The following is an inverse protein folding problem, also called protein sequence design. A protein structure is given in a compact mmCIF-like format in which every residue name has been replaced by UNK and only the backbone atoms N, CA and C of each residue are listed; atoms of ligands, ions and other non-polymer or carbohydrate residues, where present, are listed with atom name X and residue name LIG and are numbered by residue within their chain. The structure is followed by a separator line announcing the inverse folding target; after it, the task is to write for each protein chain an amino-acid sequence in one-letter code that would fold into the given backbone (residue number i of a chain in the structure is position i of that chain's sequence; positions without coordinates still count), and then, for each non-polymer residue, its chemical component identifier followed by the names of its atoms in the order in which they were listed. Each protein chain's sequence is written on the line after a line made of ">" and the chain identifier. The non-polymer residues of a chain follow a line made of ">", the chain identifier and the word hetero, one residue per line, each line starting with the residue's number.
data_IF_769382805589
#
_entry.id   IF_769382805589
#
_cell.length_a   1.000
_cell.length_b   1.000
_cell.length_c   1.000
_cell.angle_alpha   90.00
_cell.angle_beta   90.00
_cell.angle_gamma   90.00
#
_symmetry.space_group_name_H-M   'P 1'
#
loop_
_entity.id
_entity.type
_entity.pdbx_description
1 polymer ?
#
# COMPACT_ATOMS: atom_id res chain seq x y z
N UNK A 1 -20.19 7.12 8.39
CA UNK A 1 -19.86 8.57 7.23
C UNK A 1 -19.06 9.74 8.12
N UNK A 2 -19.95 10.39 9.32
CA UNK A 2 -19.68 11.13 10.22
C UNK A 2 -18.49 11.20 11.14
N UNK A 3 -18.15 10.27 12.03
CA UNK A 3 -16.75 9.96 12.42
C UNK A 3 -15.45 9.86 12.17
N UNK A 4 -15.67 8.94 10.31
CA UNK A 4 -14.66 9.21 9.45
C UNK A 4 -14.49 10.49 9.04
N UNK A 5 -15.13 11.42 8.71
CA UNK A 5 -14.91 12.67 7.95
C UNK A 5 -14.03 13.79 9.44
N UNK A 6 -15.28 13.85 10.76
CA UNK A 6 -14.05 14.07 11.59
C UNK A 6 -12.41 13.82 11.77
N UNK A 7 -12.17 12.32 11.86
CA UNK A 7 -11.36 11.65 11.91
C UNK A 7 -10.41 12.56 11.34
N UNK A 8 -10.95 12.33 9.33
CA UNK A 8 -10.21 12.68 8.39
C UNK A 8 -9.82 14.08 8.48
N UNK A 9 -10.41 15.15 9.23
CA UNK A 9 -10.29 16.61 9.53
C UNK A 9 -9.46 17.31 10.18
N UNK A 10 -9.47 16.20 11.22
CA UNK A 10 -8.92 16.48 13.04
C UNK A 10 -7.57 15.67 12.90
N UNK A 11 -7.32 14.68 12.75
CA UNK A 11 -6.52 14.05 12.73
C UNK A 11 -5.62 13.40 11.72
N UNK A 12 -5.96 13.22 10.31
CA UNK A 12 -5.44 12.70 9.32
C UNK A 12 -5.07 13.86 8.37
N UNK A 13 -5.49 15.10 7.90
CA UNK A 13 -4.75 15.82 7.16
C UNK A 13 -3.94 16.70 8.25
N UNK A 14 -4.12 17.14 9.45
CA UNK A 14 -3.02 17.64 10.40
C UNK A 14 -1.53 16.60 9.99
N UNK A 15 -1.74 15.62 10.49
CA UNK A 15 -0.17 14.76 10.66
C UNK A 15 0.10 14.33 9.24
N UNK A 16 -0.82 14.27 8.06
CA UNK A 16 -0.12 14.55 6.62
C UNK A 16 0.73 15.63 6.38
N UNK A 17 0.08 17.12 6.74
CA UNK A 17 0.78 18.11 6.73
C UNK A 17 1.82 18.02 7.44
N UNK A 18 2.39 17.50 8.83
CA UNK A 18 3.18 17.67 9.41
C UNK A 18 4.18 17.00 8.38
N UNK A 19 4.22 15.71 8.34
CA UNK A 19 4.96 15.20 7.44
C UNK A 19 5.46 15.62 6.57
N UNK A 20 4.49 16.49 5.61
CA UNK A 20 4.97 16.85 4.11
C UNK A 20 6.43 18.19 4.81
N UNK A 21 5.81 18.68 5.60
CA UNK A 21 6.58 20.30 5.90
C UNK A 21 7.89 19.37 6.77
N UNK A 22 7.53 18.44 7.46
CA UNK A 22 9.08 18.00 8.74
C UNK A 22 10.04 17.07 7.08
N UNK A 23 9.38 16.78 5.92
CA UNK A 23 9.94 16.01 4.56
C UNK A 23 10.95 17.44 4.01
N UNK A 24 10.06 18.35 3.60
CA UNK A 24 10.63 19.47 3.20
C UNK A 24 11.88 20.18 3.87
N UNK A 25 11.37 19.92 5.17
CA UNK A 25 12.72 20.77 5.80
C UNK A 25 13.12 20.37 6.01
N UNK A 26 13.82 19.08 6.27
CA UNK A 26 14.93 18.27 6.45
C UNK A 26 15.60 17.59 5.33
N UNK A 27 14.99 17.79 4.15
CA UNK A 27 15.79 17.58 2.90
C UNK A 27 16.25 16.22 2.74
N UNK A 28 15.94 15.56 3.64
CA UNK A 28 16.17 13.98 3.61
C UNK A 28 15.59 13.36 3.71
N UNK A 29 16.12 12.09 3.10
CA UNK A 29 15.27 10.58 3.47
C UNK A 29 14.31 10.41 4.90
N UNK A 30 13.50 9.64 4.97
CA UNK A 30 12.67 9.71 5.71
C UNK A 30 13.46 9.12 7.01
N UNK A 31 14.70 8.46 6.68
CA UNK A 31 15.41 7.75 7.57
C UNK A 31 16.40 8.34 8.37
N UNK A 32 17.16 9.77 7.39
CA UNK A 32 17.72 11.06 8.05
C UNK A 32 16.84 12.41 8.22
N UNK A 33 15.21 12.29 8.27
CA UNK A 33 14.21 13.41 8.70
C UNK A 33 14.53 13.51 10.16
N UNK A 34 15.00 12.68 11.32
CA UNK A 34 15.11 12.79 12.46
C UNK A 34 16.81 13.00 12.73
N UNK A 35 17.30 13.40 12.06
CA UNK A 35 18.69 13.88 12.58
C UNK A 35 19.12 14.67 13.80
N UNK A 36 18.10 15.54 13.84
CA UNK A 36 18.58 16.62 15.08
C UNK A 36 17.72 16.09 16.31
N UNK A 37 17.13 14.70 16.25
CA UNK A 37 15.99 14.90 17.46
C UNK A 37 17.38 12.91 18.11
N UNK A 38 18.13 12.99 18.32
CA UNK A 38 18.57 11.17 18.32
C UNK A 38 18.12 10.40 18.86
N UNK A 39 16.82 10.48 19.56
CA UNK A 39 15.91 10.08 20.56
C UNK A 39 14.79 9.14 19.29
N UNK A 40 14.42 9.78 18.67
CA UNK A 40 13.77 10.01 17.38
C UNK A 40 14.51 9.00 16.10
N UNK A 41 15.85 9.13 16.23
CA UNK A 41 16.19 8.65 15.03
C UNK A 41 16.22 6.84 14.52
N UNK A 42 15.21 6.21 15.39
CA UNK A 42 14.55 4.81 15.58
C UNK A 42 13.41 4.87 14.26
N UNK A 43 13.00 6.06 14.77
CA UNK A 43 11.67 5.88 13.59
C UNK A 43 11.78 6.06 12.33
N UNK A 44 12.50 6.84 11.75
CA UNK A 44 12.98 6.75 10.55
C UNK A 44 12.98 5.74 9.78
N UNK A 45 14.07 4.87 10.63
CA UNK A 45 14.31 3.35 10.13
C UNK A 45 13.16 2.18 10.08
N UNK A 46 12.24 2.40 11.60
CA UNK A 46 10.90 1.71 11.38
C UNK A 46 9.79 2.22 10.23
N UNK A 47 10.07 3.63 9.78
CA UNK A 47 9.18 3.39 8.94
C UNK A 47 9.96 3.16 7.30
N UNK A 48 10.97 3.24 7.26
CA UNK A 48 11.37 2.51 5.72
C UNK A 48 11.37 1.38 6.23
N UNK A 49 11.18 0.12 6.97
CA UNK A 49 10.97 -1.01 7.49
C UNK A 49 9.42 -1.43 6.97
N UNK A 50 8.70 -0.80 7.60
CA UNK A 50 7.31 -1.02 7.61
C UNK A 50 7.33 -0.78 5.78
N UNK A 51 7.58 0.42 5.22
CA UNK A 51 6.96 0.79 3.80
C UNK A 51 7.70 -0.52 2.87
N UNK A 52 8.88 -0.70 3.21
CA UNK A 52 9.39 -2.24 2.22
C UNK A 52 8.57 -3.17 2.83
N UNK A 53 7.92 -3.66 4.06
CA UNK A 53 7.08 -4.79 3.66
C UNK A 53 5.52 -4.64 3.30
N UNK A 54 5.28 -3.30 3.72
CA UNK A 54 3.92 -2.83 2.58
C UNK A 54 3.97 -2.96 1.02
N UNK A 55 5.07 -2.64 0.44
CA UNK A 55 5.51 -2.63 -1.02
C UNK A 55 5.65 -4.06 -1.40
N UNK A 56 6.26 -4.81 -0.67
CA UNK A 56 6.44 -6.57 -1.17
C UNK A 56 4.97 -7.15 -1.22
N UNK A 57 4.10 -7.20 -0.16
CA UNK A 57 2.74 -7.76 -0.16
C UNK A 57 1.64 -6.77 -1.21
N UNK A 58 2.00 -5.60 -1.58
CA UNK A 58 0.96 -5.05 -2.43
C UNK A 58 1.71 -5.33 -3.96
N UNK A 59 3.07 -5.52 -3.89
CA UNK A 59 3.19 -5.64 -5.47
C UNK A 59 2.46 -7.42 -5.99
N UNK A 60 2.28 -7.83 -4.82
CA UNK A 60 1.78 -9.14 -5.44
C UNK A 60 -0.13 -9.07 -5.69
N UNK A 61 -0.52 -8.22 -5.15
CA UNK A 61 -1.87 -7.99 -5.09
C UNK A 61 -2.07 -7.16 -6.33
N UNK A 62 -1.39 -6.38 -6.72
CA UNK A 62 -1.22 -5.92 -7.77
C UNK A 62 -0.85 -6.74 -9.35
N UNK A 63 0.30 -7.21 -9.25
CA UNK A 63 0.59 -8.25 -10.25
C UNK A 63 -0.92 -9.15 -10.26
N UNK A 64 -1.25 -9.67 -9.19
CA UNK A 64 -2.65 -10.64 -9.67
C UNK A 64 -4.44 -9.66 -10.53
N UNK A 65 -3.99 -8.20 -10.05
CA UNK A 65 -5.32 -7.50 -10.57
C UNK A 65 -4.91 -7.05 -12.07
N UNK A 66 -3.54 -7.12 -12.63
CA UNK A 66 -2.83 -6.74 -13.49
C UNK A 66 -3.39 -8.10 -14.45
N UNK A 67 -2.68 -9.09 -14.05
CA UNK A 67 -3.50 -10.94 -14.67
C UNK A 67 -4.57 -10.63 -14.78
N UNK A 68 -5.55 -10.55 -14.21
CA UNK A 68 -7.04 -10.49 -14.03
C UNK A 68 -7.65 -9.43 -14.97
N UNK A 69 -6.53 -8.38 -15.67
CA UNK A 69 -7.13 -7.42 -16.24
C UNK A 69 -6.71 -7.47 -17.68
N UNK A 70 -5.85 -8.75 -17.57
CA UNK A 70 -4.95 -8.85 -19.14
C UNK A 70 -6.23 -10.06 -19.61
N UNK A 71 -6.59 -11.41 -18.90
CA UNK A 71 -7.63 -12.15 -18.79
C UNK A 71 -9.17 -11.24 -19.02
N UNK A 72 -9.29 -10.47 -18.58
CA UNK A 72 -10.48 -9.79 -18.97
C UNK A 72 -10.88 -9.11 -20.68
N UNK A 73 -9.76 -9.03 -20.85
CA UNK A 73 -9.60 -8.80 -22.58
C UNK A 73 -9.97 -10.18 -23.49
N UNK A 74 -9.87 -11.43 -22.86
CA UNK A 74 -10.30 -11.99 -23.60
C UNK A 74 -11.42 -12.65 -23.90
N UNK A 75 -12.15 -13.00 -25.17
CA UNK A 75 -13.60 -13.39 -25.47
C UNK A 75 -14.34 -13.99 -24.60
N UNK A 76 -13.78 -15.20 -23.94
CA UNK A 76 -14.35 -15.95 -23.25
C UNK A 76 -13.36 -15.54 -22.07
N UNK A 77 -13.95 -15.83 -20.87
CA UNK A 77 -13.38 -15.21 -19.46
C UNK A 77 -12.82 -16.97 -18.71
N UNK A 78 -11.71 -16.89 -18.44
CA UNK A 78 -11.14 -18.38 -18.13
C UNK A 78 -11.75 -18.63 -16.97
N UNK A 79 -12.01 -17.57 -15.63
CA UNK A 79 -13.41 -18.31 -14.52
C UNK A 79 -14.39 -18.37 -15.02
N UNK A 80 -15.06 -18.76 -16.55
CA UNK A 80 -16.45 -18.90 -16.60
C UNK A 80 -16.97 -20.00 -16.90
N UNK A 81 -15.51 -20.87 -17.32
CA UNK A 81 -15.51 -22.31 -17.68
C UNK A 81 -15.08 -23.32 -16.93
N UNK A 82 -15.30 -23.99 -16.53
CA UNK A 82 -14.63 -25.14 -16.12
C UNK A 82 -13.55 -26.01 -16.72
N UNK A 83 -11.97 -25.41 -16.68
CA UNK A 83 -11.00 -26.15 -17.35
C UNK A 83 -10.35 -26.76 -16.18
N UNK A 84 -9.70 -28.08 -17.19
CA UNK A 84 -9.21 -29.36 -16.39
C UNK A 84 -8.00 -28.88 -16.09
N UNK A 85 -7.46 -27.56 -16.81
CA UNK A 85 -6.31 -27.28 -15.92
C UNK A 85 -5.74 -26.70 -14.38
N UNK A 86 -7.08 -26.10 -13.65
CA UNK A 86 -7.24 -25.56 -12.75
C UNK A 86 -8.48 -26.21 -11.53
N UNK A 87 -9.14 -26.21 -12.70
CA UNK A 87 -10.54 -26.53 -11.95
C UNK A 87 -10.81 -28.05 -11.31
N UNK A 88 -11.17 -28.41 -9.87
CA UNK A 88 -11.27 -29.79 -9.06
C UNK A 88 -12.70 -30.07 -9.68
N UNK A 89 -12.64 -31.35 -9.38
CA UNK A 89 -14.10 -31.96 -9.62
C UNK A 89 -15.20 -31.66 -8.74
N UNK A 90 -15.25 -30.33 -8.02
CA UNK A 90 -16.00 -29.82 -7.75
C UNK A 90 -17.17 -28.46 -8.44
N UNK A 91 -16.14 -28.30 -9.25
CA UNK A 91 -16.94 -26.95 -10.73
C UNK A 91 -18.04 -27.54 -11.59
N UNK A 92 -18.67 -26.35 -11.21
CA UNK A 92 -20.14 -26.65 -11.55
C UNK A 92 -20.74 -25.37 -12.47
#
# INVERSE_FOLDING_TARGET
>A
MVPYILLMMFVGRPMYYLELILGQFAGNAQAGAFGGFPLAKGIGWAMVYACTFISLYYNVILGYALLYFFYSLRKTLPWTVCDEAWADDNCY
#
